data_IF_626177909266
#
_entry.id   IF_626177909266
#
_cell.length_a   1.000
_cell.length_b   1.000
_cell.length_c   1.000
_cell.angle_alpha   90.00
_cell.angle_beta   90.00
_cell.angle_gamma   90.00
#
_symmetry.space_group_name_H-M   'P 1'
#
loop_
_entity.id
_entity.type
_entity.pdbx_description
1 polymer ?
#
# COMPACT_ATOMS: atom_id res chain seq x y z
N UNK A 1 -32.73 43.14 42.45
CA UNK A 1 -32.44 41.82 43.02
C UNK A 1 -32.77 40.68 41.95
N UNK A 2 -33.19 40.53 40.61
CA UNK A 2 -33.78 39.73 39.42
C UNK A 2 -32.44 39.79 38.61
N UNK A 3 -31.86 40.64 38.27
CA UNK A 3 -31.19 41.11 37.14
C UNK A 3 -29.39 40.25 37.46
N UNK A 4 -29.08 39.99 38.52
CA UNK A 4 -28.27 39.39 39.16
C UNK A 4 -28.00 37.87 38.96
N UNK A 5 -29.43 37.27 39.33
CA UNK A 5 -29.42 35.88 39.38
C UNK A 5 -29.56 35.07 37.53
N UNK A 6 -29.98 36.43 36.92
CA UNK A 6 -30.41 35.74 35.43
C UNK A 6 -28.89 35.30 34.68
N UNK A 7 -27.79 36.67 35.07
CA UNK A 7 -26.57 36.52 34.71
C UNK A 7 -25.53 35.51 35.15
N UNK A 8 -25.78 35.09 36.38
CA UNK A 8 -25.39 33.82 36.62
C UNK A 8 -25.62 32.84 36.37
N UNK A 9 -26.92 32.42 35.75
CA UNK A 9 -27.16 31.27 34.82
C UNK A 9 -26.91 31.34 33.85
N UNK A 10 -26.91 32.36 32.87
CA UNK A 10 -26.29 32.03 31.54
C UNK A 10 -24.47 32.00 31.17
N UNK A 11 -23.85 32.18 32.91
CA UNK A 11 -22.21 32.35 32.61
C UNK A 11 -22.18 30.76 32.88
N UNK A 12 -23.08 29.94 33.71
CA UNK A 12 -22.57 28.67 33.94
C UNK A 12 -22.85 27.48 32.77
N UNK A 13 -24.25 27.86 32.25
CA UNK A 13 -24.65 27.45 31.10
C UNK A 13 -23.62 27.47 29.86
N UNK A 14 -22.96 28.56 29.62
CA UNK A 14 -21.63 28.53 29.17
C UNK A 14 -20.94 27.89 29.50
N UNK A 15 -19.71 27.02 30.57
CA UNK A 15 -19.15 26.54 31.23
C UNK A 15 -19.49 24.86 30.82
N UNK A 16 -20.92 24.66 30.82
CA UNK A 16 -20.84 23.09 30.86
C UNK A 16 -21.14 22.50 29.11
N UNK A 17 -20.64 23.76 28.30
CA UNK A 17 -20.41 22.85 27.01
C UNK A 17 -19.38 22.58 26.33
N UNK A 18 -18.43 22.92 27.18
CA UNK A 18 -16.81 22.79 26.57
C UNK A 18 -16.46 21.25 27.22
N UNK A 19 -17.09 20.38 27.84
CA UNK A 19 -17.10 18.85 28.16
C UNK A 19 -16.41 18.08 27.27
N UNK A 20 -16.51 18.71 25.54
CA UNK A 20 -15.93 18.00 24.95
C UNK A 20 -15.40 16.55 25.47
N UNK A 21 -16.16 15.13 25.36
CA UNK A 21 -15.48 13.87 25.85
C UNK A 21 -14.56 13.52 24.43
N UNK A 22 -13.45 13.87 24.85
CA UNK A 22 -12.46 13.15 23.95
C UNK A 22 -12.41 12.03 24.28
N UNK A 23 -12.87 11.17 23.68
CA UNK A 23 -12.99 9.67 23.23
C UNK A 23 -11.41 9.23 22.52
N UNK A 24 -10.90 9.02 23.61
CA UNK A 24 -9.28 9.04 22.86
C UNK A 24 -9.43 6.93 22.73
N UNK A 25 -9.87 6.96 21.75
CA UNK A 25 -9.79 5.39 21.31
C UNK A 25 -8.07 5.29 21.86
N UNK A 26 -7.85 4.53 23.07
CA UNK A 26 -6.80 3.57 23.33
C UNK A 26 -6.57 2.82 22.08
N UNK A 27 -6.20 2.56 21.09
CA UNK A 27 -5.12 2.11 20.24
C UNK A 27 -4.48 1.31 21.17
N UNK A 28 -4.30 0.06 21.94
CA UNK A 28 -3.22 -0.67 22.46
C UNK A 28 -2.64 -0.73 20.90
N UNK A 29 -1.49 -0.38 20.53
CA UNK A 29 -0.33 -0.71 19.84
C UNK A 29 0.41 -1.63 20.93
N UNK A 30 -0.24 -2.72 20.63
CA UNK A 30 0.35 -3.78 21.39
C UNK A 30 1.94 -3.91 20.48
N UNK A 31 2.54 -4.21 21.17
CA UNK A 31 4.27 -3.66 20.59
C UNK A 31 4.42 -4.14 19.05
N UNK A 32 4.25 -2.83 17.97
CA UNK A 32 4.20 -3.84 16.85
C UNK A 32 5.49 -4.14 16.50
N UNK A 33 5.45 -5.53 16.36
CA UNK A 33 6.66 -6.56 16.38
C UNK A 33 7.10 -5.96 14.64
N UNK A 34 7.96 -5.41 14.89
CA UNK A 34 8.88 -4.58 13.30
C UNK A 34 9.71 -5.93 12.44
N UNK A 35 8.86 -5.99 11.07
CA UNK A 35 9.46 -6.99 10.16
C UNK A 35 11.13 -6.54 9.86
N UNK A 36 11.82 -7.28 10.40
CA UNK A 36 13.17 -7.24 10.42
C UNK A 36 13.82 -7.56 8.90
N UNK A 37 12.62 -8.05 7.80
CA UNK A 37 12.97 -8.23 6.42
C UNK A 37 11.46 -8.96 5.99
N UNK A 38 11.80 -8.19 4.52
CA UNK A 38 10.67 -8.77 3.36
C UNK A 38 10.91 -8.98 2.38
N UNK A 39 10.07 -10.31 2.32
CA UNK A 39 10.38 -11.01 0.80
C UNK A 39 8.70 -10.63 0.30
N UNK A 40 9.09 -10.28 -1.07
CA UNK A 40 8.00 -9.82 -1.84
C UNK A 40 7.92 -10.61 -3.04
N UNK A 41 7.13 -11.53 -3.67
CA UNK A 41 6.81 -12.73 -3.93
C UNK A 41 5.58 -12.16 -4.90
N UNK A 42 5.99 -11.95 -6.38
CA UNK A 42 5.16 -11.42 -7.47
C UNK A 42 4.91 -12.85 -8.33
N UNK A 43 3.20 -12.46 -8.81
CA UNK A 43 2.72 -14.02 -9.96
C UNK A 43 2.14 -13.15 -10.77
N UNK A 44 3.30 -12.92 -12.19
CA UNK A 44 2.79 -12.06 -13.31
C UNK A 44 1.18 -12.32 -13.91
N UNK A 45 -0.09 -11.65 -13.73
CA UNK A 45 -0.87 -11.98 -14.48
C UNK A 45 -1.41 -13.61 -13.37
N UNK A 46 -1.12 -13.57 -12.34
CA UNK A 46 -1.50 -14.54 -11.25
C UNK A 46 -2.79 -13.97 -10.98
N UNK A 47 -3.91 -14.17 -11.29
CA UNK A 47 -5.17 -13.85 -10.49
C UNK A 47 -5.78 -15.22 -10.49
N UNK A 48 -6.93 -14.50 -9.66
CA UNK A 48 -7.74 -16.03 -8.68
C UNK A 48 -7.55 -17.31 -9.36
N UNK A 49 -8.17 -17.06 -10.59
CA UNK A 49 -8.35 -18.51 -11.91
C UNK A 49 -6.87 -19.18 -12.09
N UNK A 50 -5.98 -18.25 -12.13
CA UNK A 50 -4.60 -19.08 -12.22
C UNK A 50 -3.89 -19.49 -11.02
N UNK A 51 -4.75 -19.55 -9.57
CA UNK A 51 -4.10 -19.98 -8.71
C UNK A 51 -5.19 -21.18 -8.22
N UNK A 52 -6.64 -21.20 -8.73
CA UNK A 52 -7.46 -22.12 -8.54
C UNK A 52 -6.67 -23.60 -9.84
N UNK A 53 -6.60 -22.71 -10.58
CA UNK A 53 -5.90 -23.56 -11.72
C UNK A 53 -4.88 -24.73 -11.33
N UNK A 54 -4.27 -23.83 -10.84
CA UNK A 54 -2.59 -24.37 -10.30
C UNK A 54 -2.87 -25.50 -9.15
N UNK A 55 -3.86 -24.95 -8.28
CA UNK A 55 -4.14 -25.90 -7.44
C UNK A 55 -4.85 -26.82 -7.47
N UNK A 56 -5.93 -27.16 -8.64
CA UNK A 56 -6.26 -28.14 -8.95
C UNK A 56 -5.54 -29.67 -9.84
N UNK A 57 -4.09 -28.81 -10.38
CA UNK A 57 -2.97 -29.87 -11.50
C UNK A 57 -2.78 -30.00 -10.03
N UNK A 58 -2.10 -29.46 -8.88
CA UNK A 58 -1.10 -29.73 -7.79
C UNK A 58 -1.84 -30.64 -6.75
N UNK A 59 -2.66 -31.32 -7.02
CA UNK A 59 -4.18 -31.41 -6.09
C UNK A 59 -3.91 -31.26 -4.55
N UNK A 60 -3.99 -29.42 -4.43
CA UNK A 60 -4.17 -28.57 -3.27
C UNK A 60 -2.96 -28.70 -2.24
N UNK A 61 -1.70 -28.62 -3.26
CA UNK A 61 -0.55 -28.62 -2.43
C UNK A 61 -0.17 -27.31 -2.71
N UNK A 62 -0.61 -25.89 -2.95
CA UNK A 62 0.26 -24.63 -2.79
C UNK A 62 0.29 -24.61 -1.71
N UNK A 63 2.07 -24.11 -1.39
CA UNK A 63 2.40 -23.58 -0.34
C UNK A 63 2.09 -21.90 -0.20
N UNK A 64 1.09 -20.90 -1.11
CA UNK A 64 -0.25 -20.16 -0.58
C UNK A 64 -0.95 -20.76 0.17
N UNK A 65 -1.29 -21.51 0.44
CA UNK A 65 -2.34 -22.11 1.04
C UNK A 65 -2.18 -21.82 2.51
N UNK A 66 -0.97 -21.66 2.96
CA UNK A 66 -0.12 -21.66 4.19
C UNK A 66 0.04 -19.60 4.71
N UNK A 67 -0.55 -19.17 3.71
CA UNK A 67 -1.17 -17.62 4.23
C UNK A 67 -1.98 -17.57 4.76
N UNK A 68 -1.89 -17.24 6.19
CA UNK A 68 -2.85 -17.27 6.89
C UNK A 68 -3.85 -15.49 7.08
N UNK A 69 -3.46 -14.93 5.85
CA UNK A 69 -4.02 -13.69 5.58
C UNK A 69 -4.10 -13.44 4.22
N UNK A 70 -5.75 -12.76 3.78
CA UNK A 70 -5.77 -13.01 2.38
C UNK A 70 -6.97 -11.50 2.39
N UNK A 71 -6.43 -10.87 1.28
CA UNK A 71 -7.43 -9.59 0.58
C UNK A 71 -7.14 -9.44 -1.11
N UNK A 72 -7.77 -8.56 -1.09
CA UNK A 72 -8.28 -8.32 -2.85
C UNK A 72 -7.56 -7.11 -2.88
N UNK A 73 -7.27 -6.35 -4.20
CA UNK A 73 -6.70 -5.35 -4.46
C UNK A 73 -7.63 -4.53 -5.60
N UNK A 74 -8.02 -3.65 -6.01
CA UNK A 74 -8.47 -2.77 -7.26
C UNK A 74 -6.76 -2.54 -7.89
N UNK A 75 -6.58 -3.03 -8.90
CA UNK A 75 -5.37 -2.93 -9.85
C UNK A 75 -5.40 -1.92 -11.11
N UNK A 76 -6.74 -0.86 -11.37
CA UNK A 76 -6.56 -0.29 -12.51
C UNK A 76 -5.39 0.72 -12.29
N UNK A 77 -4.94 1.01 -13.63
CA UNK A 77 -3.59 2.12 -13.55
C UNK A 77 -4.51 3.37 -13.45
N UNK A 78 -3.57 4.59 -13.55
CA UNK A 78 -4.53 5.91 -13.63
C UNK A 78 -4.90 6.61 -14.81
N UNK A 79 -4.96 5.68 -16.23
CA UNK A 79 -5.57 5.82 -17.75
C UNK A 79 -6.36 5.21 -17.50
N UNK A 80 -6.35 3.66 -17.43
CA UNK A 80 -7.00 2.52 -17.80
C UNK A 80 -7.70 1.61 -16.42
N UNK A 81 -8.63 1.20 -17.30
CA UNK A 81 -9.45 0.18 -16.44
C UNK A 81 -8.68 -1.61 -16.14
N UNK A 82 -8.06 -1.35 -17.09
CA UNK A 82 -7.10 -2.60 -17.23
C UNK A 82 -6.08 -1.53 -17.42
N UNK A 83 -4.65 -2.70 -16.00
CA UNK A 83 -3.46 -2.26 -16.18
C UNK A 83 -2.23 -3.39 -16.67
N UNK A 84 -1.19 -2.58 -17.14
CA UNK A 84 -0.34 -3.38 -17.23
C UNK A 84 1.09 -3.75 -16.25
N UNK A 85 2.13 -4.18 -16.07
CA UNK A 85 2.63 -4.97 -15.89
C UNK A 85 3.65 -3.64 -15.74
N UNK A 86 3.71 -2.57 -16.51
CA UNK A 86 4.52 -1.24 -15.26
C UNK A 86 3.86 -0.59 -14.87
N UNK A 87 2.61 0.14 -14.78
CA UNK A 87 2.11 0.92 -14.14
C UNK A 87 1.31 0.25 -13.17
N UNK A 88 1.40 -1.05 -12.93
CA UNK A 88 1.12 -1.90 -11.45
C UNK A 88 2.08 -2.37 -10.90
N UNK A 89 3.68 -2.76 -11.48
CA UNK A 89 4.72 -2.58 -10.78
C UNK A 89 5.27 -1.50 -9.90
N UNK A 90 4.66 -0.33 -10.30
CA UNK A 90 5.46 0.88 -9.78
C UNK A 90 4.32 1.32 -9.02
N UNK A 91 3.08 0.99 -9.03
CA UNK A 91 1.96 1.22 -8.31
C UNK A 91 2.56 0.26 -6.44
N UNK A 92 3.03 -0.88 -6.46
CA UNK A 92 3.50 -2.17 -6.00
C UNK A 92 5.02 -1.61 -5.32
N UNK A 93 5.84 -1.20 -6.32
CA UNK A 93 6.94 -0.20 -5.75
C UNK A 93 7.37 0.72 -5.07
N UNK A 94 6.42 2.03 -5.53
CA UNK A 94 6.53 3.05 -5.09
C UNK A 94 5.67 4.01 -4.53
N UNK A 95 4.20 2.84 -4.10
CA UNK A 95 2.96 3.13 -3.63
C UNK A 95 2.07 4.19 -4.47
N UNK A 96 2.46 4.48 -5.48
CA UNK A 96 1.25 5.99 -6.11
C UNK A 96 1.33 4.95 -7.41
N UNK A 97 -0.28 5.16 -7.91
CA UNK A 97 -0.86 4.70 -9.43
C UNK A 97 -0.13 5.56 -10.73
N UNK A 98 0.47 5.10 -12.04
CA UNK A 98 0.36 6.08 -12.64
C UNK A 98 -0.23 5.37 -14.05
N UNK A 99 0.48 6.22 -14.97
CA UNK A 99 0.16 5.58 -16.51
C UNK A 99 0.52 4.28 -16.98
N UNK A 100 -0.67 3.55 -18.34
CA UNK A 100 0.48 2.68 -18.30
C UNK A 100 1.35 2.68 -19.38
N UNK A 101 2.61 1.29 -19.23
CA UNK A 101 4.08 1.63 -19.85
C UNK A 101 4.74 2.75 -18.97
N UNK A 102 4.42 3.44 -17.88
CA UNK A 102 5.31 4.22 -17.03
C UNK A 102 6.10 3.18 -15.74
N UNK A 103 7.43 3.35 -15.99
CA UNK A 103 8.31 2.99 -15.24
C UNK A 103 8.26 3.70 -13.63
N UNK A 104 8.48 3.83 -12.57
CA UNK A 104 8.82 4.20 -11.55
C UNK A 104 8.79 5.74 -11.43
N UNK A 105 7.41 6.29 -12.45
CA UNK A 105 7.43 7.78 -12.50
C UNK A 105 5.99 7.69 -11.97
N UNK A 106 5.53 8.70 -11.90
CA UNK A 106 4.17 9.45 -11.60
C UNK A 106 3.36 9.88 -13.21
N UNK A 107 2.18 10.17 -12.70
CA UNK A 107 0.75 10.50 -13.91
C UNK A 107 1.91 11.71 -14.81
N UNK A 108 2.37 12.65 -14.34
CA UNK A 108 3.10 13.70 -14.93
C UNK A 108 4.70 13.57 -15.79
N UNK A 109 5.44 12.39 -15.19
CA UNK A 109 6.46 11.61 -15.48
C UNK A 109 7.58 12.00 -14.69
N UNK A 110 7.11 12.55 -13.47
CA UNK A 110 8.71 13.04 -12.39
C UNK A 110 9.07 11.36 -11.88
N UNK A 111 9.85 11.22 -11.13
CA UNK A 111 10.61 10.27 -10.61
C UNK A 111 9.98 9.82 -9.41
N UNK A 112 9.57 8.65 -9.26
CA UNK A 112 8.96 8.30 -7.74
C UNK A 112 10.20 7.38 -7.37
N UNK A 113 10.16 6.97 -5.89
CA UNK A 113 11.10 6.46 -5.07
C UNK A 113 10.15 5.02 -4.87
N UNK A 114 11.19 3.86 -4.88
CA UNK A 114 10.55 2.62 -4.74
C UNK A 114 11.11 2.21 -3.75
N UNK A 115 10.67 1.15 -3.36
CA UNK A 115 10.87 0.62 -1.72
C UNK A 115 12.48 -0.11 -1.74
N UNK A 116 12.53 -0.21 -2.69
CA UNK A 116 14.07 -1.05 -2.59
C UNK A 116 14.68 0.05 -2.50
N UNK A 117 15.06 1.55 -3.19
CA UNK A 117 15.74 2.53 -3.15
C UNK A 117 15.87 2.66 -1.33
N UNK A 118 14.27 3.11 -0.76
CA UNK A 118 13.87 3.43 0.73
C UNK A 118 14.83 2.36 1.34
N UNK A 119 14.55 1.13 1.07
CA UNK A 119 15.45 0.48 1.73
C UNK A 119 17.06 0.22 1.66
N UNK A 120 17.19 0.70 0.88
CA UNK A 120 18.83 1.10 0.52
C UNK A 120 19.73 2.15 1.49
N UNK A 121 18.57 3.15 1.02
CA UNK A 121 18.87 4.81 1.90
C UNK A 121 18.60 4.21 3.67
N UNK A 122 17.95 3.56 3.97
CA UNK A 122 18.41 2.89 5.30
C UNK A 122 19.40 1.84 5.52
N UNK A 123 20.33 1.72 5.17
CA UNK A 123 21.01 0.56 4.98
C UNK A 123 20.70 -0.51 5.29
N UNK A 124 19.90 -0.82 4.68
CA UNK A 124 19.45 -2.11 4.14
C UNK A 124 19.73 -2.81 2.89
N UNK A 125 19.96 -4.55 3.19
CA UNK A 125 20.27 -5.14 1.60
C UNK A 125 19.39 -5.04 0.95
N UNK A 126 18.89 -5.19 -0.05
CA UNK A 126 18.46 -5.23 -1.35
C UNK A 126 18.18 -5.92 -2.40
N UNK A 127 17.66 -6.71 -2.76
CA UNK A 127 17.80 -7.81 -3.98
C UNK A 127 16.35 -7.49 -5.12
N UNK A 128 16.78 -8.17 -6.19
CA UNK A 128 15.92 -8.39 -7.15
C UNK A 128 16.37 -9.35 -7.90
N UNK A 129 14.95 -10.61 -7.72
CA UNK A 129 15.24 -12.11 -8.61
C UNK A 129 13.91 -11.93 -9.24
N UNK A 130 14.14 -12.23 -10.79
CA UNK A 130 13.03 -12.26 -11.76
C UNK A 130 13.64 -14.06 -12.89
N UNK A 131 12.43 -14.26 -13.21
CA UNK A 131 12.38 -15.62 -14.22
C UNK A 131 12.19 -14.56 -15.36
N UNK A 132 12.12 -13.34 -15.40
CA UNK A 132 12.33 -12.84 -16.57
C UNK A 132 13.47 -12.31 -16.93
N UNK A 133 13.22 -11.05 -17.95
CA UNK A 133 14.99 -10.03 -17.93
C UNK A 133 14.68 -9.02 -17.04
N UNK A 134 16.17 -8.96 -15.90
CA UNK A 134 15.65 -8.07 -15.23
C UNK A 134 15.28 -6.44 -15.51
N UNK A 135 15.08 -6.14 -17.22
CA UNK A 135 15.01 -4.92 -17.55
C UNK A 135 13.42 -4.86 -17.93
N UNK A 136 12.53 -6.44 -17.86
CA UNK A 136 10.77 -6.50 -18.14
C UNK A 136 10.46 -5.33 -16.86
N UNK A 137 9.73 -5.23 -17.33
CA UNK A 137 8.45 -3.82 -16.54
C UNK A 137 8.14 -4.03 -15.26
N UNK A 138 8.27 -5.23 -14.87
CA UNK A 138 7.39 -5.70 -13.01
C UNK A 138 9.42 -5.78 -12.62
N UNK A 139 10.53 -6.01 -12.89
CA UNK A 139 11.63 -6.05 -12.00
C UNK A 139 12.10 -4.65 -12.37
N UNK A 140 12.09 -4.32 -13.28
CA UNK A 140 12.22 -2.36 -13.73
C UNK A 140 11.42 -1.46 -13.12
N UNK A 141 10.39 -1.67 -12.48
CA UNK A 141 9.91 -0.69 -11.90
C UNK A 141 10.22 -0.18 -10.56
N UNK A 142 11.18 -1.57 -9.84
CA UNK A 142 12.13 -1.51 -8.79
C UNK A 142 12.85 -0.32 -8.76
N UNK A 143 13.89 -0.47 -9.48
CA UNK A 143 15.00 0.03 -9.70
C UNK A 143 15.11 1.26 -11.01
N UNK A 144 14.15 1.10 -11.81
CA UNK A 144 14.35 2.18 -12.52
C UNK A 144 13.21 3.26 -13.26
N UNK A 145 13.43 4.74 -13.18
CA UNK A 145 12.30 5.52 -14.02
C UNK A 145 12.48 5.92 -15.51
N UNK A 146 10.99 4.83 -16.11
CA UNK A 146 11.17 5.38 -17.47
C UNK A 146 9.83 6.28 -17.83
N UNK A 147 9.72 7.00 -18.80
CA UNK A 147 7.74 6.99 -19.66
C UNK A 147 7.37 5.74 -20.50
N UNK A 148 8.64 5.06 -20.78
CA UNK A 148 7.85 3.81 -21.84
C UNK A 148 8.90 2.02 -21.05
N UNK A 149 8.43 1.39 -21.52
CA UNK A 149 8.84 -0.40 -20.69
C UNK A 149 9.68 -0.39 -21.72
#
# INVERSE_FOLDING_TARGET
>A
MIKRILGLFLLAGLFLITSSCKSQIKVNSGDVEHAKSIIFLIGDGMGLNQILAAMTVNGGALHLEGCTHAGLQKTQSADNYITDSAASGTAMACGQKTNNGYIGMDTAGNNLVSILKIADQHGKSTGLVSTSVITHATPAAFIANQINR
#
